data_IF_626665574986
#
_entry.id   IF_626665574986
#
_cell.length_a   1.000
_cell.length_b   1.000
_cell.length_c   1.000
_cell.angle_alpha   90.00
_cell.angle_beta   90.00
_cell.angle_gamma   90.00
#
_symmetry.space_group_name_H-M   'P 1'
#
loop_
_entity.id
_entity.type
_entity.pdbx_description
1 polymer ?
#
# COMPACT_ATOMS: atom_id res chain seq x y z
N UNK A 1 -10.00 18.45 6.41
CA UNK A 1 -10.89 18.97 5.40
C UNK A 1 -12.04 18.25 5.13
N UNK A 2 -12.64 17.06 5.11
CA UNK A 2 -13.54 16.43 5.29
C UNK A 2 -14.48 17.03 6.02
N UNK A 3 -14.22 17.30 7.69
CA UNK A 3 -15.37 17.78 8.93
C UNK A 3 -15.25 19.37 8.23
N UNK A 4 -14.65 19.99 8.03
CA UNK A 4 -14.78 21.35 7.41
C UNK A 4 -15.75 21.54 6.26
N UNK A 5 -16.13 20.49 5.20
CA UNK A 5 -17.12 20.66 4.67
C UNK A 5 -18.19 20.22 4.81
N UNK A 6 -18.60 19.79 6.28
CA UNK A 6 -20.00 19.10 6.84
C UNK A 6 -20.06 20.31 7.90
N UNK A 7 -19.18 21.37 7.99
CA UNK A 7 -19.28 22.36 9.59
C UNK A 7 -19.01 21.75 10.59
N UNK A 8 -18.65 20.41 10.80
CA UNK A 8 -18.31 19.68 12.13
C UNK A 8 -16.98 20.16 12.94
N UNK A 9 -17.22 19.78 14.14
CA UNK A 9 -15.95 19.78 15.15
C UNK A 9 -15.38 18.93 15.53
N UNK A 10 -14.39 18.78 16.32
CA UNK A 10 -13.84 17.82 16.78
C UNK A 10 -15.08 17.58 17.97
N UNK A 11 -15.29 18.48 18.33
CA UNK A 11 -16.30 18.49 20.08
C UNK A 11 -17.28 17.31 19.60
N UNK A 12 -18.15 17.12 18.44
CA UNK A 12 -19.25 16.67 18.51
C UNK A 12 -19.05 14.65 17.85
N UNK A 13 -17.52 14.25 18.16
CA UNK A 13 -17.32 13.31 18.43
C UNK A 13 -17.82 12.52 17.19
N UNK A 14 -18.30 12.77 16.22
CA UNK A 14 -18.58 11.76 15.08
C UNK A 14 -17.55 11.28 14.48
N UNK A 15 -18.01 9.85 14.20
CA UNK A 15 -16.73 9.02 13.72
C UNK A 15 -16.36 9.65 11.61
N UNK A 16 -15.10 9.16 11.66
CA UNK A 16 -14.33 9.26 10.28
C UNK A 16 -15.33 8.19 9.78
N UNK A 17 -16.00 7.30 10.16
CA UNK A 17 -16.59 6.16 8.93
C UNK A 17 -17.72 7.14 8.72
N UNK A 18 -18.25 7.72 9.33
CA UNK A 18 -19.48 8.36 9.40
C UNK A 18 -18.93 9.37 8.52
N UNK A 19 -18.47 10.26 8.72
CA UNK A 19 -18.25 11.40 8.01
C UNK A 19 -17.98 11.28 6.38
N UNK A 20 -17.07 10.14 6.44
CA UNK A 20 -16.45 9.39 4.84
C UNK A 20 -17.95 9.23 4.39
N UNK A 21 -19.07 8.36 4.90
CA UNK A 21 -19.79 8.17 4.72
C UNK A 21 -21.33 9.05 3.88
N UNK A 22 -21.09 10.25 4.81
CA UNK A 22 -21.56 11.64 4.32
C UNK A 22 -21.28 11.98 3.33
N UNK A 23 -19.96 12.58 2.65
CA UNK A 23 -18.67 13.04 2.42
C UNK A 23 -19.17 12.32 0.39
N UNK A 24 -19.32 10.85 0.75
CA UNK A 24 -18.93 10.16 -0.40
C UNK A 24 -17.41 10.13 -1.02
N UNK A 25 -16.69 10.47 -0.05
CA UNK A 25 -15.30 10.59 -0.37
C UNK A 25 -14.43 8.78 0.31
N UNK A 26 -13.83 9.31 -1.07
CA UNK A 26 -12.91 7.79 -0.66
C UNK A 26 -11.94 7.56 0.36
N UNK A 27 -12.01 6.49 0.75
CA UNK A 27 -10.63 6.29 2.52
C UNK A 27 -9.79 6.08 1.85
N UNK A 28 -9.15 7.04 2.23
CA UNK A 28 -7.49 7.81 1.50
C UNK A 28 -6.50 6.04 1.99
N UNK A 29 -6.89 5.55 2.95
CA UNK A 29 -6.13 4.01 3.25
C UNK A 29 -5.90 3.48 2.02
N UNK A 30 -7.64 2.92 1.79
CA UNK A 30 -7.60 2.01 0.14
C UNK A 30 -6.95 3.25 -0.83
N UNK A 31 -6.99 4.45 -0.72
CA UNK A 31 -6.41 5.12 -2.07
C UNK A 31 -4.99 5.03 -2.14
N UNK A 32 -4.28 5.01 -0.64
CA UNK A 32 -2.86 4.45 -0.95
C UNK A 32 -2.50 3.52 -1.07
N UNK A 33 -3.29 2.18 -0.44
CA UNK A 33 -2.56 1.21 -0.98
C UNK A 33 -3.04 0.80 -2.50
N UNK A 34 -3.87 1.42 -3.05
CA UNK A 34 -4.07 1.24 -4.82
C UNK A 34 -3.28 1.95 -5.42
N UNK A 35 -2.43 3.13 -4.89
CA UNK A 35 -1.39 3.90 -5.53
C UNK A 35 -0.36 2.93 -5.18
N UNK A 36 0.22 2.40 -4.33
CA UNK A 36 1.05 1.90 -4.00
C UNK A 36 1.23 0.62 -4.51
N UNK A 37 0.22 -0.48 -4.71
CA UNK A 37 0.29 -1.46 -5.98
C UNK A 37 0.42 -0.84 -7.50
N UNK A 38 -0.53 -0.15 -7.30
CA UNK A 38 -0.07 0.11 -9.22
C UNK A 38 1.24 0.70 -8.98
N UNK A 39 1.97 1.36 -8.60
CA UNK A 39 2.93 2.16 -8.73
C UNK A 39 4.34 0.90 -8.43
N UNK A 40 4.26 -0.17 -7.91
CA UNK A 40 5.04 -1.70 -7.86
C UNK A 40 4.78 -2.16 -8.96
N UNK A 41 3.65 -2.25 -9.49
CA UNK A 41 3.78 -3.24 -10.65
C UNK A 41 4.23 -2.52 -11.91
N UNK A 42 3.84 -1.10 -11.89
CA UNK A 42 4.38 -0.25 -12.87
C UNK A 42 6.06 -0.40 -12.90
N UNK A 43 6.84 -0.18 -11.91
CA UNK A 43 8.18 -0.62 -11.76
C UNK A 43 8.65 -1.77 -12.17
N UNK A 44 8.29 -2.66 -11.85
CA UNK A 44 8.79 -3.56 -12.37
C UNK A 44 8.47 -4.26 -13.32
N UNK A 45 7.27 -3.50 -14.12
CA UNK A 45 7.01 -3.93 -15.44
C UNK A 45 8.02 -3.04 -16.74
N UNK A 46 8.72 -1.89 -15.92
CA UNK A 46 10.06 -1.16 -17.03
C UNK A 46 10.97 -1.92 -17.36
N UNK A 47 11.39 -2.08 -18.20
CA UNK A 47 12.81 -2.45 -18.88
C UNK A 47 13.72 -1.33 -19.23
N UNK A 48 13.89 -0.40 -18.55
CA UNK A 48 14.23 0.87 -18.92
C UNK A 48 15.98 1.00 -17.65
N UNK A 49 16.03 -0.22 -17.10
CA UNK A 49 17.94 -0.78 -16.87
C UNK A 49 18.01 0.93 -15.68
N UNK A 50 16.07 1.42 -15.17
CA UNK A 50 16.80 2.48 -14.49
C UNK A 50 17.09 1.88 -12.62
N UNK A 51 17.72 2.64 -12.23
CA UNK A 51 17.63 2.52 -10.30
C UNK A 51 16.70 2.18 -9.60
N UNK A 52 15.53 2.64 -10.44
CA UNK A 52 14.32 2.33 -9.54
C UNK A 52 13.85 0.62 -8.69
N UNK A 53 14.66 -0.38 -10.28
CA UNK A 53 14.39 -1.31 -10.24
C UNK A 53 14.97 -2.10 -8.79
N UNK A 54 16.26 -1.20 -8.78
CA UNK A 54 17.54 -1.85 -7.62
C UNK A 54 17.04 -1.68 -7.08
N UNK A 55 16.34 -0.66 -6.37
CA UNK A 55 16.27 0.16 -4.88
C UNK A 55 15.04 -0.91 -4.32
N UNK A 56 14.02 -1.38 -5.45
CA UNK A 56 12.85 -2.25 -4.85
C UNK A 56 13.63 -3.64 -4.71
N UNK A 57 14.69 -4.03 -5.06
CA UNK A 57 15.35 -5.14 -4.62
C UNK A 57 16.70 -4.90 -3.69
N UNK A 58 16.47 -3.45 -3.07
CA UNK A 58 17.93 -3.72 -2.53
C UNK A 58 17.91 -3.70 -1.22
N UNK A 59 18.41 -4.53 -0.80
CA UNK A 59 18.43 -5.37 0.61
C UNK A 59 20.12 -5.25 0.88
N UNK A 60 20.32 -4.65 2.14
CA UNK A 60 21.86 -4.90 2.95
C UNK A 60 22.08 -6.60 3.08
N UNK A 61 23.52 -6.82 1.78
CA UNK A 61 23.91 -7.68 1.70
C UNK A 61 24.75 -8.16 3.31
N UNK A 62 25.72 -7.17 3.46
CA UNK A 62 26.00 -6.93 4.99
C UNK A 62 25.34 -6.39 5.84
N UNK A 63 25.42 -6.51 7.27
CA UNK A 63 25.09 -6.81 8.23
C UNK A 63 24.02 -7.60 8.89
N UNK A 64 23.97 -7.86 9.96
CA UNK A 64 22.31 -8.71 10.76
C UNK A 64 21.45 -7.61 10.82
N UNK A 65 19.66 -7.95 10.92
CA UNK A 65 18.91 -7.38 10.88
C UNK A 65 18.89 -7.57 13.02
N UNK A 66 18.25 -6.72 13.99
CA UNK A 66 18.16 -6.60 15.37
C UNK A 66 17.15 -7.78 15.34
N UNK A 67 17.68 -8.40 16.69
CA UNK A 67 16.70 -9.52 16.77
C UNK A 67 15.00 -8.98 17.32
N UNK A 68 14.01 -9.43 17.18
CA UNK A 68 12.63 -8.96 18.01
C UNK A 68 11.82 -8.27 16.73
N UNK A 69 11.56 -7.08 16.64
CA UNK A 69 10.47 -6.69 15.90
C UNK A 69 11.38 -5.59 14.96
N UNK A 70 11.99 -5.93 13.93
CA UNK A 70 12.77 -5.65 13.20
C UNK A 70 11.38 -4.54 12.07
N UNK A 71 12.01 -2.94 11.97
CA UNK A 71 11.06 -2.31 10.85
C UNK A 71 10.54 -3.00 9.91
N UNK A 72 9.51 -2.92 9.53
CA UNK A 72 8.59 -3.23 7.85
C UNK A 72 9.35 -2.45 6.88
N UNK A 73 10.13 -3.26 5.83
CA UNK A 73 10.69 -2.71 4.76
C UNK A 73 9.42 -2.65 3.98
N UNK A 74 9.40 -1.60 2.62
CA UNK A 74 8.47 -1.03 1.83
C UNK A 74 7.83 -2.43 0.83
N UNK A 75 8.36 -3.14 0.76
CA UNK A 75 8.18 -4.45 -0.05
C UNK A 75 7.09 -5.27 0.59
N UNK A 76 7.34 -5.24 2.26
CA UNK A 76 7.41 -6.14 3.20
C UNK A 76 5.62 -6.70 2.83
N UNK A 77 4.78 -5.47 2.77
CA UNK A 77 3.52 -5.54 2.67
C UNK A 77 2.88 -6.46 1.31
N UNK A 78 4.07 -6.19 0.57
CA UNK A 78 3.40 -6.86 -1.11
C UNK A 78 3.55 -7.95 -1.05
N UNK A 79 4.99 -8.69 -0.42
CA UNK A 79 5.57 -10.01 -0.26
C UNK A 79 4.35 -10.75 0.86
N UNK A 80 3.72 -9.66 2.03
CA UNK A 80 2.51 -10.71 2.69
C UNK A 80 1.38 -10.96 1.89
N UNK A 81 1.07 -10.03 0.62
CA UNK A 81 -0.10 -10.50 -0.03
C UNK A 81 0.11 -11.13 -1.33
N UNK A 82 1.30 -11.56 -1.87
CA UNK A 82 1.42 -12.59 -2.96
C UNK A 82 2.57 -13.24 -2.85
N UNK A 83 3.09 -13.47 -2.07
CA UNK A 83 4.29 -13.82 -1.65
C UNK A 83 5.66 -13.18 -2.39
N UNK A 84 6.76 -13.97 -1.98
CA UNK A 84 8.04 -13.48 -2.43
C UNK A 84 8.83 -13.91 -3.89
N UNK A 85 7.63 -14.03 -5.05
CA UNK A 85 7.64 -13.78 -6.15
C UNK A 85 6.72 -12.65 -7.11
N UNK A 86 6.65 -11.65 -5.85
CA UNK A 86 5.48 -10.69 -6.69
C UNK A 86 5.99 -9.87 -7.69
N UNK A 87 7.31 -9.86 -7.94
CA UNK A 87 8.11 -9.64 -9.27
C UNK A 87 7.61 -10.06 -10.73
N UNK A 88 7.37 -11.07 -10.30
CA UNK A 88 7.52 -12.02 -11.27
C UNK A 88 5.75 -12.29 -11.43
N UNK A 89 4.70 -11.88 -11.07
CA UNK A 89 3.29 -11.70 -10.78
C UNK A 89 2.99 -10.68 -11.50
N UNK A 90 3.39 -9.15 -11.29
CA UNK A 90 3.95 -8.42 -12.34
C UNK A 90 3.42 -8.33 -13.51
N UNK A 91 4.69 -9.38 -14.58
CA UNK A 91 4.32 -9.29 -15.77
C UNK A 91 2.78 -9.83 -16.22
N UNK A 92 2.50 -10.48 -15.28
CA UNK A 92 0.83 -11.10 -15.69
C UNK A 92 -0.43 -10.14 -15.13
N UNK A 93 -0.80 -8.82 -15.90
CA UNK A 93 -1.34 -7.84 -15.71
C UNK A 93 -2.51 -8.55 -15.08
N UNK A 94 -3.39 -9.08 -15.41
CA UNK A 94 -5.26 -9.58 -14.87
C UNK A 94 -4.97 -10.23 -13.52
N UNK A 95 -4.12 -10.84 -13.47
CA UNK A 95 -3.21 -11.40 -11.80
C UNK A 95 -3.02 -10.45 -11.16
N UNK A 96 -2.50 -9.49 -11.43
CA UNK A 96 -1.63 -8.12 -10.88
C UNK A 96 -2.84 -7.76 -10.01
N UNK A 97 -3.89 -7.48 -10.69
CA UNK A 97 -5.43 -6.57 -10.36
C UNK A 97 -5.81 -7.25 -9.77
N UNK A 98 -5.74 -8.31 -9.91
CA UNK A 98 -6.74 -9.40 -8.62
C UNK A 98 -6.35 -9.36 -7.48
N UNK A 99 -5.06 -9.11 -7.59
CA UNK A 99 -4.64 -9.30 -5.96
C UNK A 99 -4.47 -7.43 -5.58
N UNK A 100 -4.95 -6.56 -5.85
CA UNK A 100 -4.78 -5.63 -5.47
C UNK A 100 -5.85 -4.98 -4.28
N UNK A 101 -6.80 -6.18 -4.00
CA UNK A 101 -7.55 -5.82 -2.77
C UNK A 101 -7.30 -6.98 -1.74
N UNK A 102 -6.35 -7.74 -1.90
CA UNK A 102 -5.58 -8.22 -0.89
C UNK A 102 -4.71 -7.11 -0.14
N UNK A 103 -4.35 -5.98 -0.46
CA UNK A 103 -3.25 -5.26 -0.13
C UNK A 103 -4.04 -3.89 0.54
N UNK A 104 -5.68 -4.23 0.17
CA UNK A 104 -6.09 -2.87 0.48
C UNK A 104 -6.99 -3.14 1.87
N UNK A 105 -7.03 -4.86 1.74
CA UNK A 105 -7.69 -5.19 2.99
C UNK A 105 -7.11 -4.82 4.58
N UNK A 106 -5.82 -5.46 3.61
CA UNK A 106 -4.52 -5.38 4.98
C UNK A 106 -3.99 -4.11 5.54
N UNK A 107 -4.52 -2.83 4.90
CA UNK A 107 -4.11 -1.78 5.29
C UNK A 107 -5.46 -1.07 5.81
N UNK A 108 -6.76 -1.54 5.31
CA UNK A 108 -7.88 -1.53 6.22
C UNK A 108 -8.06 -2.08 7.25
N UNK A 109 -7.65 -3.34 7.74
CA UNK A 109 -7.77 -3.97 8.95
C UNK A 109 -7.00 -3.32 10.11
N UNK A 110 -5.69 -3.04 9.79
CA UNK A 110 -4.87 -2.64 10.22
C UNK A 110 -5.07 -1.43 11.34
N UNK A 111 -5.58 -0.53 10.66
CA UNK A 111 -6.05 1.08 11.47
C UNK A 111 -7.85 0.95 11.77
#
# INVERSE_FOLDING_TARGET
>A
MERAMLGLSLLDKIPNVEIRNRTGITNIVQRAAALKWNWAGHICRREDGRWRRVILDWQPRTGHRSIGRPPARWRDDIVKAVGKNWMQLTSNRPRWRANEEALVQQWTEIG
#
